data_IF_358071765691
#
_entry.id   IF_358071765691
#
_cell.length_a   1.000
_cell.length_b   1.000
_cell.length_c   1.000
_cell.angle_alpha   90.00
_cell.angle_beta   90.00
_cell.angle_gamma   90.00
#
_symmetry.space_group_name_H-M   'P 1'
#
loop_
_entity.id
_entity.type
_entity.pdbx_description
1 polymer ?
#
# COMPACT_ATOMS: atom_id res chain seq x y z
N UNK A 1 -3.58 8.80 13.69
CA UNK A 1 -4.62 7.15 12.49
C UNK A 1 -5.50 7.92 11.34
N UNK A 2 -6.73 8.14 12.36
CA UNK A 2 -7.91 8.89 11.60
C UNK A 2 -7.87 9.36 9.93
N UNK A 3 -6.90 10.79 10.63
CA UNK A 3 -6.73 11.72 9.86
C UNK A 3 -5.53 10.94 8.52
N UNK A 4 -4.93 10.18 9.10
CA UNK A 4 -4.42 9.54 7.68
C UNK A 4 -4.87 9.18 6.95
N UNK A 5 -5.83 7.83 8.07
CA UNK A 5 -7.00 6.98 7.21
C UNK A 5 -7.46 7.82 6.07
N UNK A 6 -8.61 9.27 6.73
CA UNK A 6 -9.18 9.60 5.73
C UNK A 6 -8.70 10.37 4.64
N UNK A 7 -7.44 10.18 4.76
CA UNK A 7 -6.65 10.88 3.63
C UNK A 7 -6.83 9.89 2.24
N UNK A 8 -6.45 8.52 2.83
CA UNK A 8 -5.99 7.33 2.21
C UNK A 8 -7.60 7.14 1.50
N UNK A 9 -8.84 7.37 2.27
CA UNK A 9 -10.71 7.13 1.57
C UNK A 9 -10.66 7.83 0.46
N UNK A 10 -9.76 9.53 0.68
CA UNK A 10 -10.06 10.65 -0.56
C UNK A 10 -9.27 10.27 -1.56
N UNK A 11 -7.99 9.63 -1.30
CA UNK A 11 -7.25 9.23 -2.27
C UNK A 11 -7.30 7.78 -2.84
N UNK A 12 -8.60 6.78 -2.59
CA UNK A 12 -8.79 6.12 -3.16
C UNK A 12 -10.42 6.30 -4.04
N UNK A 13 -11.16 7.62 -3.11
CA UNK A 13 -12.01 7.74 -4.02
C UNK A 13 -11.86 8.64 -5.58
N UNK A 14 -10.59 9.47 -5.31
CA UNK A 14 -10.00 9.86 -6.49
C UNK A 14 -9.56 9.39 -7.46
N UNK A 15 -9.37 8.44 -7.40
CA UNK A 15 -8.76 7.33 -8.04
C UNK A 15 -9.42 6.62 -8.63
N UNK A 16 -10.59 6.26 -8.38
CA UNK A 16 -12.14 5.88 -8.75
C UNK A 16 -12.34 6.38 -9.68
N UNK A 17 -12.54 7.73 -9.01
CA UNK A 17 -13.14 8.98 -9.93
C UNK A 17 -12.40 8.88 -11.77
N UNK A 18 -11.44 8.76 -11.61
CA UNK A 18 -10.83 9.18 -12.98
C UNK A 18 -11.81 7.84 -14.13
N UNK A 19 -12.16 6.60 -13.21
CA UNK A 19 -12.42 5.33 -14.24
C UNK A 19 -14.10 5.53 -14.12
N UNK A 20 -14.76 5.86 -13.22
CA UNK A 20 -16.07 5.69 -12.32
C UNK A 20 -17.32 6.55 -13.01
N UNK A 21 -18.08 6.45 -13.43
CA UNK A 21 -19.58 6.92 -13.98
C UNK A 21 -19.34 8.26 -13.15
N UNK A 22 -19.70 9.35 -13.69
CA UNK A 22 -19.81 10.99 -12.68
C UNK A 22 -21.04 10.40 -11.90
N UNK A 23 -20.41 10.80 -10.54
CA UNK A 23 -21.47 11.13 -9.21
C UNK A 23 -22.11 9.51 -8.94
N UNK A 24 -20.99 8.52 -9.67
CA UNK A 24 -21.51 6.93 -8.66
C UNK A 24 -20.63 6.69 -7.77
N UNK A 25 -19.30 7.41 -7.67
CA UNK A 25 -17.85 7.14 -6.37
C UNK A 25 -19.03 7.43 -4.95
N UNK A 26 -19.07 6.38 -4.40
CA UNK A 26 -19.86 6.62 -3.17
C UNK A 26 -18.72 5.69 -1.98
N UNK A 27 -18.50 5.97 -0.90
CA UNK A 27 -17.98 5.24 0.83
C UNK A 27 -18.90 4.42 1.32
N UNK A 28 -18.68 3.12 0.86
CA UNK A 28 -20.18 2.20 1.09
C UNK A 28 -20.15 1.61 3.49
N UNK A 29 -18.64 1.81 3.17
CA UNK A 29 -18.11 1.87 4.79
C UNK A 29 -17.13 2.78 5.02
N UNK A 30 -17.54 3.08 6.35
CA UNK A 30 -16.36 4.43 6.61
C UNK A 30 -15.67 3.44 8.85
N UNK A 31 -14.64 3.67 8.33
CA UNK A 31 -13.63 3.41 9.67
C UNK A 31 -14.02 1.76 10.11
N UNK A 32 -14.56 0.71 9.61
CA UNK A 32 -14.73 -0.09 10.33
C UNK A 32 -13.61 -0.61 10.74
N UNK A 33 -13.86 -1.30 12.19
CA UNK A 33 -12.43 -2.13 12.71
C UNK A 33 -12.54 -3.35 11.74
N UNK A 34 -11.78 -3.69 11.40
CA UNK A 34 -11.56 -5.18 11.74
C UNK A 34 -10.45 -5.81 12.54
N UNK A 35 -10.70 -7.52 12.63
CA UNK A 35 -9.48 -8.04 13.51
C UNK A 35 -9.33 -8.90 12.53
N UNK A 36 -7.71 -9.08 12.36
CA UNK A 36 -7.32 -10.02 11.96
C UNK A 36 -6.14 -10.91 13.00
N UNK A 37 -5.53 -12.07 12.58
CA UNK A 37 -4.94 -13.19 13.46
C UNK A 37 -3.97 -12.27 14.50
N UNK A 38 -3.38 -11.18 13.97
CA UNK A 38 -2.27 -10.42 14.56
C UNK A 38 -2.19 -8.85 14.22
N UNK A 39 -3.67 -8.10 13.79
CA UNK A 39 -3.39 -7.08 14.05
C UNK A 39 -4.86 -6.54 13.77
N UNK A 40 -5.38 -5.41 14.65
CA UNK A 40 -6.44 -4.88 13.94
C UNK A 40 -6.63 -3.62 12.93
N UNK A 41 -7.27 -3.53 12.18
CA UNK A 41 -6.91 -2.25 11.07
C UNK A 41 -8.31 -1.85 10.49
N UNK A 42 -8.19 -0.52 11.18
CA UNK A 42 -9.28 0.32 10.34
C UNK A 42 -9.39 0.37 8.64
N UNK A 43 -10.75 -0.09 8.63
CA UNK A 43 -10.27 -0.28 7.47
C UNK A 43 -12.03 0.77 6.41
N UNK A 44 -12.24 0.85 5.50
CA UNK A 44 -13.00 1.78 4.34
C UNK A 44 -13.19 0.91 3.09
N UNK A 45 -14.61 1.09 2.92
CA UNK A 45 -15.05 0.79 1.12
C UNK A 45 -15.68 1.79 0.27
N UNK A 46 -14.65 1.71 -0.85
CA UNK A 46 -15.27 2.83 -1.57
C UNK A 46 -15.57 2.13 -3.04
N UNK A 47 -17.09 2.47 -3.50
CA UNK A 47 -16.86 1.67 -4.85
C UNK A 47 -17.41 2.99 -6.00
N UNK A 48 -17.37 2.46 -7.27
CA UNK A 48 -17.53 3.30 -8.09
C UNK A 48 -18.33 2.64 -9.13
N UNK A 49 -19.45 2.80 -10.47
CA UNK A 49 -19.53 2.09 -11.66
C UNK A 49 -18.73 2.70 -12.23
N UNK A 50 -17.80 1.66 -12.72
CA UNK A 50 -16.90 1.77 -14.42
C UNK A 50 -17.65 1.90 -15.47
N UNK A 51 -16.98 3.03 -16.19
CA UNK A 51 -17.59 3.87 -17.33
C UNK A 51 -17.59 2.62 -18.28
N UNK A 52 -18.50 3.40 -18.99
CA UNK A 52 -18.87 2.24 -20.52
C UNK A 52 -17.72 2.38 -21.52
N UNK A 53 -17.40 1.44 -21.35
CA UNK A 53 -16.35 0.65 -22.81
C UNK A 53 -14.78 0.74 -22.01
N UNK A 54 -15.03 0.44 -21.00
CA UNK A 54 -13.66 0.48 -19.70
C UNK A 54 -13.56 -1.03 -19.08
N UNK A 55 -12.70 -1.07 -18.81
CA UNK A 55 -12.54 -2.62 -18.20
C UNK A 55 -11.61 -2.64 -17.43
N UNK A 56 -11.53 -4.81 -16.45
CA UNK A 56 -10.52 -4.29 -15.71
C UNK A 56 -8.95 -3.62 -15.96
N UNK A 57 -8.31 -3.67 -16.54
CA UNK A 57 -7.24 -3.38 -17.06
C UNK A 57 -7.07 -2.36 -16.75
N UNK A 58 -8.03 -1.36 -17.61
CA UNK A 58 -7.81 0.09 -17.16
C UNK A 58 -8.26 0.69 -16.03
N UNK A 59 -9.18 -0.33 -14.69
CA UNK A 59 -9.44 -0.12 -13.52
C UNK A 59 -7.92 -0.13 -12.78
N UNK A 60 -7.13 -1.41 -12.81
CA UNK A 60 -6.12 -1.42 -12.69
C UNK A 60 -4.87 -0.05 -12.67
N UNK A 61 -4.76 0.58 -14.20
CA UNK A 61 -4.16 1.65 -14.63
C UNK A 61 -4.55 2.88 -14.06
N UNK A 62 -6.03 3.03 -13.79
CA UNK A 62 -6.66 4.22 -13.37
C UNK A 62 -6.12 4.28 -11.53
N UNK A 63 -5.89 3.04 -10.81
CA UNK A 63 -5.54 2.75 -9.35
C UNK A 63 -4.17 2.96 -9.02
N UNK A 64 -3.62 2.05 -9.98
CA UNK A 64 -2.01 2.08 -9.67
C UNK A 64 -0.68 3.15 -10.07
N UNK A 65 -0.18 3.52 -9.63
CA UNK A 65 0.53 2.98 -8.02
C UNK A 65 -0.45 3.49 -6.94
N UNK A 66 -1.00 2.64 -5.78
CA UNK A 66 -2.36 2.86 -4.98
C UNK A 66 -1.39 4.00 -4.04
N UNK A 67 -2.30 4.72 -3.79
CA UNK A 67 -2.10 6.32 -3.05
C UNK A 67 -1.16 5.89 -1.50
N UNK A 68 -2.03 4.65 -1.63
CA UNK A 68 -1.34 3.74 -0.10
C UNK A 68 0.06 4.02 0.03
N UNK A 69 0.94 3.99 -1.14
CA UNK A 69 2.25 3.51 -1.34
C UNK A 69 3.03 4.67 -2.18
N UNK A 70 2.46 5.81 -2.87
CA UNK A 70 2.78 6.70 -3.38
C UNK A 70 2.54 7.73 -2.61
N UNK A 71 1.60 8.50 -2.36
CA UNK A 71 1.48 9.68 -0.95
C UNK A 71 0.46 10.38 -2.26
N UNK A 72 0.40 11.62 -1.39
CA UNK A 72 -0.55 12.57 -2.18
C UNK A 72 0.13 14.28 -2.02
N UNK A 73 0.30 14.56 -3.09
CA UNK A 73 -0.72 14.61 -4.77
C UNK A 73 0.33 13.56 -5.08
N UNK A 74 -0.28 12.68 -5.88
CA UNK A 74 0.31 11.34 -6.11
C UNK A 74 0.87 11.71 -7.06
N UNK A 75 0.81 12.44 -8.44
CA UNK A 75 2.21 12.83 -9.50
C UNK A 75 3.63 13.58 -8.94
N UNK A 76 3.54 14.35 -7.72
CA UNK A 76 4.85 14.80 -7.27
C UNK A 76 5.16 13.80 -6.22
N UNK A 77 4.58 13.15 -5.51
CA UNK A 77 4.66 11.76 -4.52
C UNK A 77 5.71 10.68 -5.36
N UNK A 78 5.62 10.57 -6.44
CA UNK A 78 6.34 9.52 -7.17
C UNK A 78 7.45 10.25 -7.72
N UNK A 79 7.48 11.35 -8.25
CA UNK A 79 8.76 12.12 -8.44
C UNK A 79 9.65 12.23 -7.18
N UNK A 80 9.38 12.63 -6.23
CA UNK A 80 10.07 12.52 -4.85
C UNK A 80 10.46 10.76 -4.92
N UNK A 81 9.83 10.28 -5.01
CA UNK A 81 10.31 9.18 -4.14
C UNK A 81 11.32 8.47 -5.57
N UNK A 82 11.46 8.95 -6.56
CA UNK A 82 11.98 8.44 -7.83
C UNK A 82 12.98 9.17 -7.53
N UNK A 83 13.00 10.56 -7.11
CA UNK A 83 14.69 11.07 -6.61
C UNK A 83 15.24 10.08 -5.67
N UNK A 84 14.40 9.71 -5.16
CA UNK A 84 15.00 9.33 -2.98
C UNK A 84 15.39 7.89 -2.80
N UNK A 85 14.63 7.04 -4.00
CA UNK A 85 14.69 5.71 -3.96
C UNK A 85 16.05 5.21 -4.54
N UNK A 86 16.72 4.43 -4.58
CA UNK A 86 17.99 4.17 -5.12
C UNK A 86 17.58 2.75 -5.60
N UNK A 87 17.05 2.30 -5.76
CA UNK A 87 16.54 0.81 -6.36
C UNK A 87 14.92 0.89 -6.66
N UNK A 88 14.96 0.26 -7.68
CA UNK A 88 13.14 -0.11 -8.53
C UNK A 88 13.03 -0.84 -7.51
N UNK A 89 11.57 -0.45 -6.92
CA UNK A 89 10.40 -1.01 -6.15
C UNK A 89 10.12 -2.27 -6.86
N UNK A 90 10.35 -2.48 -8.51
CA UNK A 90 10.29 -4.15 -9.04
C UNK A 90 8.20 -4.72 -8.53
N UNK A 91 8.14 -5.19 -7.80
CA UNK A 91 6.78 -6.28 -7.52
C UNK A 91 6.09 -5.27 -6.71
N UNK A 92 6.46 -4.98 -5.68
CA UNK A 92 6.55 -3.80 -4.45
C UNK A 92 6.38 -2.67 -5.25
N UNK A 93 3.91 -3.10 -4.34
CA UNK A 93 3.27 -1.71 -4.87
C UNK A 93 2.93 -1.60 -5.87
N UNK A 94 3.09 -2.73 -7.07
CA UNK A 94 2.21 -3.44 -8.01
C UNK A 94 1.06 -4.18 -7.53
N UNK A 95 0.35 -4.87 -8.07
CA UNK A 95 -1.02 -5.31 -8.44
C UNK A 95 -0.63 -6.48 -8.34
N UNK A 96 -1.76 -7.57 -7.60
CA UNK A 96 -1.10 -9.13 -7.37
C UNK A 96 -2.73 -9.71 -7.44
N UNK A 97 -3.08 -10.54 -8.18
CA UNK A 97 -4.40 -11.28 -7.81
C UNK A 97 -4.53 -11.82 -9.64
N UNK A 98 -6.00 -11.64 -9.61
CA UNK A 98 -6.47 -12.54 -11.08
C UNK A 98 -7.24 -11.58 -11.74
N UNK A 99 -7.68 -11.61 -13.28
CA UNK A 99 -8.74 -11.65 -13.94
C UNK A 99 -9.40 -12.51 -14.55
N UNK A 100 -10.56 -13.04 -14.80
CA UNK A 100 -11.11 -14.30 -15.35
C UNK A 100 -11.53 -13.71 -16.53
N UNK A 101 -12.24 -15.18 -17.19
CA UNK A 101 -12.63 -14.34 -18.88
C UNK A 101 -14.09 -14.12 -18.37
N UNK A 102 -14.75 -14.08 -17.75
CA UNK A 102 -15.99 -13.12 -17.57
C UNK A 102 -15.27 -11.63 -17.35
N UNK A 103 -14.45 -11.54 -17.31
CA UNK A 103 -14.20 -9.75 -16.92
C UNK A 103 -14.27 -9.32 -15.86
N UNK A 104 -14.11 -10.04 -14.58
CA UNK A 104 -14.61 -10.15 -12.70
C UNK A 104 -12.55 -10.23 -12.66
N UNK A 105 -12.29 -9.29 -11.59
CA UNK A 105 -11.37 -9.08 -10.95
C UNK A 105 -10.68 -8.88 -9.58
N UNK A 106 -9.56 -9.46 -8.82
CA UNK A 106 -9.45 -9.36 -7.56
C UNK A 106 -8.23 -9.65 -7.62
N UNK A 107 -8.16 -7.87 -7.57
CA UNK A 107 -6.21 -8.03 -7.24
C UNK A 107 -6.16 -6.97 -5.56
N UNK A 108 -4.90 -7.23 -5.08
CA UNK A 108 -4.43 -6.58 -3.83
C UNK A 108 -3.25 -5.78 -4.35
N UNK A 109 -2.90 -5.03 -3.28
CA UNK A 109 -1.15 -4.25 -3.66
C UNK A 109 -0.47 -5.32 -3.19
N UNK A 110 0.61 -5.34 -3.87
CA UNK A 110 2.03 -6.07 -3.79
C UNK A 110 3.03 -5.52 -2.24
N UNK A 111 2.40 -6.07 -1.15
CA UNK A 111 3.04 -5.29 0.08
C UNK A 111 3.01 -7.06 1.38
N UNK A 112 4.13 -6.89 2.01
CA UNK A 112 3.40 -8.03 2.96
C UNK A 112 4.55 -9.28 1.86
N UNK A 113 5.36 -8.79 0.95
CA UNK A 113 5.66 -10.14 0.59
C UNK A 113 6.78 -10.02 0.15
N UNK A 114 7.71 -11.81 -0.27
CA UNK A 114 8.75 -11.98 -0.16
C UNK A 114 8.78 -12.48 -1.82
N UNK A 115 10.04 -11.69 -2.55
CA UNK A 115 10.49 -12.45 -4.04
C UNK A 115 11.54 -13.21 -4.32
N UNK A 116 11.59 -14.50 -4.64
CA UNK A 116 12.76 -15.45 -4.84
C UNK A 116 12.84 -15.23 -6.20
N UNK A 117 14.85 -14.37 -6.64
CA UNK A 117 15.01 -14.28 -8.13
C UNK A 117 16.47 -14.17 -7.81
N UNK A 118 16.68 -15.60 -8.24
CA UNK A 118 18.28 -16.20 -8.15
C UNK A 118 19.39 -16.56 -7.17
N UNK A 119 18.04 -17.52 -6.38
CA UNK A 119 18.37 -17.77 -5.07
C UNK A 119 18.49 -16.52 -3.87
N UNK A 120 18.47 -15.37 -4.41
CA UNK A 120 18.31 -14.59 -3.41
C UNK A 120 16.85 -14.09 -3.00
N UNK A 121 16.24 -13.93 -1.67
CA UNK A 121 15.21 -13.44 -1.37
C UNK A 121 15.67 -11.67 -1.00
N UNK A 122 14.10 -11.17 -1.54
CA UNK A 122 14.26 -9.86 -1.62
C UNK A 122 12.96 -9.44 -0.60
N UNK A 123 13.42 -8.67 0.47
CA UNK A 123 11.82 -8.10 1.22
C UNK A 123 12.08 -7.09 0.60
N UNK A 124 10.64 -5.57 0.66
CA UNK A 124 10.66 -4.55 0.82
C UNK A 124 9.77 -4.18 1.54
N UNK A 125 9.50 -2.97 2.24
CA UNK A 125 8.89 -2.68 3.49
C UNK A 125 8.96 -1.03 3.18
N UNK A 126 8.08 -0.50 3.66
CA UNK A 126 8.06 1.39 3.65
C UNK A 126 7.01 1.70 4.90
N UNK A 127 7.18 3.15 5.47
CA UNK A 127 6.11 3.64 6.23
C UNK A 127 5.68 5.19 5.60
N UNK A 128 4.53 5.34 5.98
CA UNK A 128 3.75 6.74 5.21
C UNK A 128 5.13 7.66 5.99
N UNK A 129 4.88 8.89 5.08
CA UNK A 129 5.55 9.97 5.49
C UNK A 129 5.01 10.87 5.78
N UNK A 130 4.60 11.65 6.71
CA UNK A 130 3.63 12.87 7.00
C UNK A 130 4.74 13.97 7.42
N UNK A 131 4.04 15.11 7.41
CA UNK A 131 4.91 16.48 8.40
C UNK A 131 5.21 16.20 9.52
N UNK A 132 4.33 15.58 10.30
CA UNK A 132 4.82 15.45 11.84
C UNK A 132 5.72 13.52 12.22
N UNK A 133 5.84 13.21 10.97
CA UNK A 133 6.78 11.98 11.00
C UNK A 133 7.70 12.13 12.04
N UNK A 134 8.22 11.47 12.55
CA UNK A 134 9.71 11.56 13.38
C UNK A 134 10.55 10.09 12.77
N UNK A 135 11.65 10.45 12.22
CA UNK A 135 12.37 9.86 11.26
C UNK A 135 12.62 8.07 11.95
N UNK A 136 13.51 8.25 13.11
CA UNK A 136 13.42 7.38 13.81
C UNK A 136 12.16 6.10 13.97
N UNK A 137 10.92 6.63 14.29
CA UNK A 137 9.73 5.94 14.29
C UNK A 137 9.43 5.52 12.97
N UNK A 138 9.28 5.80 12.47
CA UNK A 138 8.82 5.48 10.80
C UNK A 138 10.10 4.56 10.39
N UNK A 139 11.42 4.85 10.83
CA UNK A 139 12.29 3.55 9.89
C UNK A 139 12.13 2.37 10.99
N UNK A 140 11.90 2.32 12.20
CA UNK A 140 11.34 1.05 13.00
C UNK A 140 10.10 0.76 12.98
N UNK A 141 8.87 1.45 12.29
CA UNK A 141 8.13 0.62 11.40
C UNK A 141 8.52 0.10 10.40
N UNK A 142 8.95 0.49 9.36
CA UNK A 142 9.54 -0.68 8.13
C UNK A 142 10.26 -1.65 8.48
N UNK A 143 11.04 -1.67 9.82
CA UNK A 143 11.55 -3.33 9.84
C UNK A 143 11.20 -3.68 10.94
N UNK A 144 9.66 -3.75 11.42
CA UNK A 144 8.82 -4.51 12.07
C UNK A 144 7.98 -4.75 10.45
N UNK A 145 7.74 -4.09 10.14
CA UNK A 145 6.75 -4.74 8.87
C UNK A 145 7.51 -5.72 7.67
N UNK A 146 8.73 -5.44 7.98
CA UNK A 146 9.90 -6.57 7.07
C UNK A 146 10.04 -7.41 8.15
N UNK A 147 9.76 -7.78 9.10
CA UNK A 147 10.12 -8.87 10.70
C UNK A 147 9.39 -10.14 10.01
N UNK A 148 7.98 -9.81 9.77
CA UNK A 148 7.15 -10.77 9.64
C UNK A 148 7.52 -12.03 8.51
N UNK A 149 8.14 -11.22 7.36
CA UNK A 149 8.47 -11.72 6.06
C UNK A 149 9.19 -12.91 6.20
N UNK A 150 10.71 -11.97 6.91
CA UNK A 150 12.30 -12.83 7.49
C UNK A 150 12.12 -13.32 8.20
N UNK A 151 10.92 -13.42 9.00
CA UNK A 151 10.84 -14.83 9.54
C UNK A 151 10.11 -16.09 9.40
N UNK A 152 9.06 -15.80 8.60
CA UNK A 152 8.54 -16.96 8.00
C UNK A 152 9.56 -17.73 6.96
N UNK A 153 10.63 -16.69 6.17
CA UNK A 153 11.37 -17.53 4.96
C UNK A 153 12.81 -18.00 6.02
N UNK A 154 13.18 -17.37 7.19
CA UNK A 154 14.22 -17.85 8.13
C UNK A 154 13.83 -19.09 8.86
N UNK A 155 12.37 -19.30 9.21
CA UNK A 155 12.08 -20.42 9.83
C UNK A 155 12.35 -19.67 12.02
N UNK A 156 12.96 -18.93 11.79
CA UNK A 156 13.28 -18.02 13.03
C UNK A 156 12.37 -16.69 13.57
N UNK A 157 12.37 -16.67 14.70
CA UNK A 157 11.57 -15.31 14.84
C UNK A 157 13.01 -14.07 15.45
N UNK A 158 12.77 -13.23 14.22
CA UNK A 158 13.96 -11.98 13.98
C UNK A 158 13.41 -10.99 15.04
N UNK A 159 14.31 -10.55 15.76
CA UNK A 159 14.04 -9.48 16.90
C UNK A 159 14.77 -8.50 16.52
N UNK A 160 14.56 -7.20 15.78
CA UNK A 160 15.07 -6.13 15.70
C UNK A 160 15.42 -5.34 17.01
N UNK A 161 16.55 -5.39 17.71
CA UNK A 161 16.50 -4.42 18.51
C UNK A 161 17.11 -2.88 18.23
N UNK A 162 16.37 -1.81 18.41
CA UNK A 162 16.63 -0.50 18.41
C UNK A 162 17.21 0.27 19.12
N UNK A 163 18.35 0.29 19.69
CA UNK A 163 19.18 1.40 20.59
C UNK A 163 18.95 2.60 19.94
N UNK A 164 18.18 3.41 20.65
CA UNK A 164 18.29 4.96 20.49
C UNK A 164 19.69 5.28 21.79
N UNK A 165 20.49 5.77 20.76
CA UNK A 165 21.67 6.66 20.88
C UNK A 165 20.67 8.14 21.78
N UNK A 166 21.13 7.61 22.96
CA UNK A 166 20.62 9.30 23.22
C UNK A 166 21.28 10.06 22.66
N UNK A 167 20.76 11.42 22.71
CA UNK A 167 21.33 12.80 22.16
C UNK A 167 22.46 12.97 23.48
N UNK A 168 23.19 13.20 22.68
CA UNK A 168 24.40 13.84 23.85
C UNK A 168 23.96 15.17 24.03
#
# INVERSE_FOLDING_TARGET
>A
ELAEHNMLVDLGRNDLGKIAKFGSVQVEALHMLQRFSHVIHITSTVSGDIQDGKDALDAIGATLPAGTLSGAPKIRAIEILHELEKSPRGVYGGAVGYIDFSGNMDVCIGIRMAMNKGGKVYVRAGAGIVRDSVPASEYNETLMKGQSMISAITGKTVLFHYHMAQPS
#
